data_IF_501240086726
#
_entry.id   IF_501240086726
#
_cell.length_a   1.000
_cell.length_b   1.000
_cell.length_c   1.000
_cell.angle_alpha   90.00
_cell.angle_beta   90.00
_cell.angle_gamma   90.00
#
_symmetry.space_group_name_H-M   'P 1'
#
loop_
_entity.id
_entity.type
_entity.pdbx_description
1 polymer ?
#
# COMPACT_ATOMS: atom_id res chain seq x y z
N UNK A 1 19.85 22.63 76.67
CA UNK A 1 21.05 24.01 76.02
C UNK A 1 22.28 23.77 76.31
N UNK A 2 23.08 23.16 74.69
CA UNK A 2 24.78 22.99 74.51
C UNK A 2 25.82 24.04 74.09
N UNK A 3 25.11 24.74 73.53
CA UNK A 3 26.40 25.97 73.41
C UNK A 3 25.78 27.33 73.72
N UNK A 4 26.70 28.52 73.98
CA UNK A 4 25.86 29.90 74.05
C UNK A 4 27.23 30.55 73.28
N UNK A 5 26.93 31.34 72.39
CA UNK A 5 27.43 32.59 71.84
C UNK A 5 26.86 33.95 71.68
N UNK A 6 27.82 35.22 71.92
CA UNK A 6 27.30 36.36 71.27
C UNK A 6 27.68 36.29 70.11
N UNK A 7 27.50 37.31 69.36
CA UNK A 7 28.04 37.97 67.89
C UNK A 7 28.13 38.93 68.63
N UNK A 8 28.82 39.53 67.22
CA UNK A 8 29.11 41.34 67.54
C UNK A 8 28.58 41.77 68.02
N UNK A 9 27.54 41.81 67.71
CA UNK A 9 26.20 42.99 67.84
C UNK A 9 25.40 42.42 68.97
N UNK A 10 25.87 41.82 69.83
CA UNK A 10 25.18 41.45 71.24
C UNK A 10 24.30 40.51 71.10
N UNK A 11 23.52 39.91 70.02
CA UNK A 11 22.23 39.20 69.97
C UNK A 11 23.20 37.97 70.56
N UNK A 12 22.46 37.27 71.48
CA UNK A 12 22.55 35.86 72.33
C UNK A 12 22.35 34.61 71.44
N UNK A 13 23.35 33.83 71.08
CA UNK A 13 23.37 32.95 70.59
C UNK A 13 23.09 31.39 70.58
N UNK A 14 22.03 30.45 70.64
CA UNK A 14 21.78 29.57 71.66
C UNK A 14 21.86 28.22 70.64
N UNK A 15 22.43 27.21 70.90
CA UNK A 15 22.93 25.53 70.41
C UNK A 15 21.67 24.60 71.23
N UNK A 16 21.52 24.40 70.29
CA UNK A 16 20.02 23.29 71.16
C UNK A 16 20.32 21.64 70.92
N UNK A 17 20.13 20.69 71.24
CA UNK A 17 20.21 19.60 70.87
C UNK A 17 18.42 18.78 70.28
N UNK A 18 18.71 19.61 68.87
CA UNK A 18 17.18 19.10 68.26
C UNK A 18 16.44 19.91 67.83
N UNK A 19 16.47 21.21 68.40
CA UNK A 19 15.30 22.26 68.24
C UNK A 19 16.53 23.34 67.11
N UNK A 20 17.82 23.27 66.41
CA UNK A 20 18.42 23.99 66.04
C UNK A 20 18.99 25.28 66.45
N UNK A 21 19.58 26.37 65.99
CA UNK A 21 20.01 27.34 66.43
C UNK A 21 18.94 28.68 66.97
N UNK A 22 19.02 29.17 67.78
CA UNK A 22 18.26 29.78 68.37
C UNK A 22 19.10 31.41 68.67
N UNK A 23 18.37 32.50 67.79
CA UNK A 23 18.77 33.62 68.44
C UNK A 23 17.91 34.40 69.50
N UNK A 24 18.45 34.98 70.43
CA UNK A 24 17.89 35.81 71.41
C UNK A 24 18.10 37.20 70.94
N UNK A 25 17.55 37.73 70.11
CA UNK A 25 17.65 39.64 70.34
C UNK A 25 17.13 40.51 71.26
N UNK A 26 18.40 40.94 72.13
CA UNK A 26 18.12 41.72 73.19
C UNK A 26 17.16 43.10 72.84
N UNK A 27 17.00 43.54 72.21
CA UNK A 27 16.67 44.59 71.64
C UNK A 27 15.03 44.73 71.47
N UNK A 28 15.05 43.28 70.77
CA UNK A 28 13.57 43.44 70.54
C UNK A 28 12.40 42.15 71.48
N UNK A 29 12.94 41.75 72.44
CA UNK A 29 12.74 40.84 73.42
C UNK A 29 12.28 39.46 73.07
N UNK A 30 13.09 39.30 71.47
CA UNK A 30 12.40 38.01 70.87
C UNK A 30 13.54 36.94 70.31
N UNK A 31 12.61 35.60 70.26
CA UNK A 31 13.58 34.70 69.43
C UNK A 31 13.18 34.32 68.38
N UNK A 32 14.41 33.64 67.39
CA UNK A 32 14.67 33.37 66.34
C UNK A 32 14.93 31.62 65.93
N UNK A 33 14.03 31.19 65.76
CA UNK A 33 14.32 29.89 65.39
C UNK A 33 15.17 29.23 64.13
N UNK A 34 16.07 28.49 63.60
CA UNK A 34 17.00 28.20 62.76
C UNK A 34 16.97 26.58 62.86
N UNK A 35 16.56 25.79 61.93
CA UNK A 35 16.89 24.99 62.09
C UNK A 35 16.82 24.09 60.35
N UNK A 36 16.85 22.89 59.98
CA UNK A 36 17.37 22.00 58.75
C UNK A 36 16.71 22.71 57.33
N UNK A 37 15.42 23.05 58.02
CA UNK A 37 14.42 23.90 56.69
C UNK A 37 14.79 24.88 56.77
N UNK A 38 15.64 25.93 57.23
CA UNK A 38 16.82 26.95 57.51
C UNK A 38 17.57 26.54 56.77
N UNK A 39 18.41 25.37 55.93
CA UNK A 39 19.83 25.45 55.71
C UNK A 39 20.96 24.81 56.87
N UNK A 40 20.44 24.32 57.95
CA UNK A 40 21.03 23.80 59.00
C UNK A 40 21.72 22.32 58.62
N UNK A 41 22.97 21.90 58.57
CA UNK A 41 22.79 20.50 57.88
C UNK A 41 22.78 19.49 59.53
N UNK A 42 22.20 20.04 60.48
CA UNK A 42 21.60 19.16 61.37
C UNK A 42 21.15 19.76 62.84
N UNK A 43 19.99 19.89 63.56
CA UNK A 43 19.48 20.49 64.42
C UNK A 43 19.48 20.40 65.99
N UNK A 44 20.48 19.06 66.19
CA UNK A 44 21.54 19.19 67.00
C UNK A 44 23.12 20.19 67.22
N UNK A 45 22.83 21.55 67.57
CA UNK A 45 23.95 22.19 67.78
C UNK A 45 25.07 21.79 69.22
N UNK A 46 26.23 21.43 68.58
CA UNK A 46 26.92 21.26 69.60
C UNK A 46 27.65 22.08 70.38
N UNK A 47 28.20 23.42 69.29
CA UNK A 47 29.34 24.17 69.93
C UNK A 47 29.23 25.66 68.76
N UNK A 48 29.17 26.80 68.92
CA UNK A 48 29.14 27.70 68.45
C UNK A 48 29.92 29.00 68.50
N UNK A 49 31.09 29.49 68.00
CA UNK A 49 31.96 30.09 68.31
C UNK A 49 31.55 31.35 66.88
N UNK A 50 31.84 32.66 67.30
CA UNK A 50 32.01 33.59 66.13
C UNK A 50 33.51 34.23 65.99
N UNK A 51 33.40 34.25 64.62
CA UNK A 51 34.75 34.42 64.03
C UNK A 51 34.95 36.40 64.15
N UNK A 52 36.69 36.45 63.54
CA UNK A 52 36.99 37.60 63.88
C UNK A 52 36.10 38.26 62.53
N UNK A 53 35.29 37.64 61.62
CA UNK A 53 34.58 38.18 60.73
C UNK A 53 33.20 38.80 60.92
N UNK A 54 32.78 38.13 62.34
CA UNK A 54 31.13 37.82 62.81
C UNK A 54 30.61 36.94 62.01
N UNK A 55 30.94 36.46 61.64
CA UNK A 55 30.19 34.94 60.72
C UNK A 55 30.28 33.86 62.12
N UNK A 56 29.73 32.78 62.44
CA UNK A 56 29.05 32.14 63.30
C UNK A 56 29.66 31.06 62.71
N UNK A 57 30.29 30.06 63.40
CA UNK A 57 30.64 28.61 63.54
C UNK A 57 30.17 27.45 64.02
N UNK A 58 29.40 26.61 63.42
CA UNK A 58 28.29 25.67 64.49
C UNK A 58 28.89 24.53 64.09
N UNK A 59 29.56 23.61 65.58
CA UNK A 59 29.77 22.37 65.35
C UNK A 59 28.26 21.19 65.63
N UNK A 60 28.17 20.75 64.56
CA UNK A 60 27.12 19.76 64.86
C UNK A 60 27.16 17.77 64.41
N UNK A 61 26.08 17.13 64.69
CA UNK A 61 26.10 15.71 64.48
C UNK A 61 26.75 15.68 62.75
N UNK A 62 26.14 16.76 61.99
CA UNK A 62 26.39 16.29 60.93
C UNK A 62 27.18 17.44 59.87
N UNK A 63 28.52 17.47 60.76
CA UNK A 63 29.56 18.26 60.06
C UNK A 63 29.67 19.66 60.51
N UNK A 64 30.19 20.63 59.85
CA UNK A 64 30.48 22.38 60.64
C UNK A 64 29.39 22.94 59.73
N UNK A 65 28.70 24.10 60.11
CA UNK A 65 28.40 25.08 59.79
C UNK A 65 28.88 26.50 59.85
N UNK A 66 29.48 27.50 58.26
CA UNK A 66 29.42 28.45 58.61
C UNK A 66 27.75 29.54 58.41
N UNK A 67 27.63 29.81 59.53
CA UNK A 67 26.02 31.06 59.25
C UNK A 67 26.21 32.06 59.78
N UNK A 68 26.17 32.91 58.12
CA UNK A 68 26.23 34.56 58.22
C UNK A 68 24.69 34.98 59.24
N UNK A 69 24.70 36.04 60.28
CA UNK A 69 23.77 36.35 61.21
C UNK A 69 23.30 37.47 60.41
N UNK A 70 23.69 38.09 59.24
CA UNK A 70 23.18 39.02 58.49
C UNK A 70 21.76 38.85 57.35
N UNK A 71 22.18 37.32 56.71
CA UNK A 71 21.49 37.23 55.60
C UNK A 71 20.64 35.74 56.07
N UNK A 72 21.46 35.51 57.12
CA UNK A 72 21.04 33.88 57.51
C UNK A 72 21.27 32.67 56.70
N UNK A 73 22.40 32.88 55.73
CA UNK A 73 22.81 31.77 54.56
C UNK A 73 23.82 30.88 55.59
N UNK A 74 23.80 29.88 55.53
CA UNK A 74 24.62 28.54 55.36
C UNK A 74 25.39 27.35 54.73
N UNK A 75 26.60 27.87 54.85
CA UNK A 75 27.50 26.98 54.23
C UNK A 75 28.13 25.84 55.30
N UNK A 76 27.77 24.83 54.76
CA UNK A 76 27.65 23.63 55.42
C UNK A 76 29.34 23.02 54.63
N UNK A 77 29.78 22.30 55.48
CA UNK A 77 31.35 21.07 55.58
C UNK A 77 31.29 19.95 56.52
N UNK A 78 31.64 19.06 55.47
CA UNK A 78 31.30 17.38 55.77
C UNK A 78 32.35 16.80 55.54
N UNK A 79 32.50 15.62 56.01
CA UNK A 79 34.23 14.71 55.43
C UNK A 79 34.54 14.88 54.23
N UNK A 80 34.00 15.05 53.36
CA UNK A 80 34.10 15.50 51.67
C UNK A 80 34.85 16.62 51.52
N UNK A 81 34.70 17.46 52.69
CA UNK A 81 35.68 18.92 52.70
C UNK A 81 36.39 18.45 54.21
N UNK A 82 37.20 17.17 54.30
CA UNK A 82 38.08 17.53 55.00
C UNK A 82 38.07 17.64 56.35
N UNK A 83 36.81 17.53 57.04
CA UNK A 83 36.28 16.94 58.45
C UNK A 83 36.90 15.92 59.10
N UNK A 84 37.20 15.90 60.30
CA UNK A 84 37.64 14.87 60.70
C UNK A 84 36.54 13.71 60.79
N UNK A 85 35.32 14.06 60.95
CA UNK A 85 33.83 13.48 61.03
C UNK A 85 33.27 13.88 60.84
N UNK A 86 31.94 13.62 60.85
CA UNK A 86 30.43 14.15 60.89
C UNK A 86 30.32 14.75 62.33
N UNK A 87 30.44 13.98 63.30
CA UNK A 87 30.17 14.70 65.04
C UNK A 87 31.32 15.51 65.52
N UNK A 88 30.59 16.33 65.67
CA UNK A 88 31.50 17.27 66.69
C UNK A 88 31.59 17.53 68.30
N UNK A 89 32.12 17.57 69.14
CA UNK A 89 31.63 17.63 70.21
C UNK A 89 31.22 18.69 71.01
N UNK A 90 30.55 18.46 72.44
CA UNK A 90 29.62 19.60 72.95
C UNK A 90 30.95 20.86 73.24
N UNK A 91 30.89 22.03 73.28
CA UNK A 91 31.92 23.02 74.00
C UNK A 91 33.51 22.79 73.08
N UNK A 92 33.60 22.20 71.90
CA UNK A 92 34.78 21.85 71.69
C UNK A 92 35.60 22.78 70.62
N UNK A 93 35.52 23.85 70.97
CA UNK A 93 35.86 24.94 69.96
C UNK A 93 36.83 26.12 70.51
N UNK A 94 37.70 26.32 70.05
CA UNK A 94 38.42 27.69 70.03
C UNK A 94 38.81 29.03 69.10
N UNK A 95 38.79 29.69 69.18
CA UNK A 95 39.39 30.81 68.38
C UNK A 95 41.19 31.00 68.66
N UNK A 96 42.07 30.65 67.55
CA UNK A 96 43.41 30.91 68.29
C UNK A 96 43.70 32.58 67.94
N UNK A 97 44.67 32.92 68.32
CA UNK A 97 45.65 34.85 68.37
C UNK A 97 45.26 34.57 66.97
N UNK A 98 45.98 34.29 65.77
CA UNK A 98 45.85 34.50 64.59
C UNK A 98 44.79 34.65 63.97
N UNK A 99 43.37 34.04 64.54
CA UNK A 99 42.38 34.41 63.65
C UNK A 99 41.75 32.88 63.74
N UNK A 100 42.68 31.82 63.68
CA UNK A 100 42.02 30.23 63.17
C UNK A 100 40.70 29.70 63.78
N UNK A 101 40.07 28.53 63.45
CA UNK A 101 39.34 28.28 64.72
C UNK A 101 39.57 26.50 64.89
N UNK A 102 39.53 26.04 65.82
CA UNK A 102 39.53 24.70 66.37
C UNK A 102 38.45 24.30 66.44
N UNK A 103 37.83 23.23 65.98
CA UNK A 103 36.81 22.42 66.15
C UNK A 103 37.00 20.82 66.20
N UNK A 104 36.77 20.64 67.89
CA UNK A 104 36.92 19.24 68.07
C UNK A 104 35.74 18.16 68.00
N UNK A 105 35.61 16.82 67.68
CA UNK A 105 35.09 15.82 67.51
C UNK A 105 35.97 14.38 68.10
N UNK A 106 34.84 13.68 67.57
CA UNK A 106 35.28 12.14 68.17
C UNK A 106 36.52 11.83 67.19
N UNK A 107 37.13 12.38 66.20
CA UNK A 107 38.21 11.86 66.04
C UNK A 107 39.31 12.95 65.89
N UNK A 108 39.45 13.55 66.97
CA UNK A 108 40.04 14.92 67.06
C UNK A 108 39.83 15.75 66.61
N UNK A 109 40.54 16.78 65.88
CA UNK A 109 40.02 18.52 65.45
C UNK A 109 40.69 18.85 64.09
N UNK A 110 40.15 19.61 63.43
CA UNK A 110 39.82 20.32 62.87
C UNK A 110 40.51 21.49 63.35
N UNK A 111 41.66 22.44 62.31
CA UNK A 111 41.78 23.94 62.03
C UNK A 111 41.70 24.62 60.74
N UNK A 112 40.62 25.33 60.65
CA UNK A 112 40.06 26.22 59.75
C UNK A 112 40.39 27.33 60.24
N UNK A 113 40.87 27.78 58.90
CA UNK A 113 41.50 29.73 58.39
C UNK A 113 40.21 30.02 57.81
N UNK A 114 39.42 30.98 58.72
CA UNK A 114 37.96 31.76 57.97
C UNK A 114 38.56 32.36 56.45
N UNK A 115 39.71 32.61 56.63
CA UNK A 115 40.04 33.72 55.65
C UNK A 115 40.39 33.07 54.33
N UNK A 116 40.90 31.89 54.33
CA UNK A 116 41.02 31.60 53.01
C UNK A 116 39.99 30.41 52.79
N UNK A 117 39.03 30.19 53.15
CA UNK A 117 37.71 29.38 52.59
C UNK A 117 36.79 30.30 51.87
N UNK A 118 37.15 31.60 51.19
CA UNK A 118 36.68 32.24 50.31
C UNK A 118 36.49 31.84 49.16
N UNK A 119 35.55 31.71 48.74
CA UNK A 119 34.72 31.89 47.00
C UNK A 119 35.13 31.58 45.53
N UNK A 120 36.68 31.01 45.38
CA UNK A 120 36.66 30.27 44.58
C UNK A 120 35.75 29.11 44.32
N UNK A 121 34.41 29.20 43.74
CA UNK A 121 34.37 28.11 42.83
C UNK A 121 35.43 27.42 42.36
N UNK A 122 35.10 26.13 42.32
CA UNK A 122 36.39 24.97 41.74
C UNK A 122 35.84 25.24 40.34
N UNK A 123 37.37 25.36 39.45
CA UNK A 123 37.16 25.47 38.04
C UNK A 123 36.00 24.34 37.62
N UNK A 124 35.56 24.91 36.48
CA UNK A 124 33.96 23.81 36.03
C UNK A 124 35.15 22.69 35.36
N UNK A 125 34.59 21.67 35.72
CA UNK A 125 35.84 19.99 35.34
C UNK A 125 35.30 19.93 33.88
N UNK A 126 36.69 19.56 33.04
CA UNK A 126 36.58 19.26 32.04
C UNK A 126 36.03 18.08 31.41
N UNK A 127 35.09 17.97 30.56
CA UNK A 127 34.10 16.65 30.24
C UNK A 127 34.70 15.76 29.04
N UNK A 128 35.03 14.47 28.50
CA UNK A 128 35.12 14.18 27.90
C UNK A 128 34.23 13.00 27.66
N UNK A 129 34.52 12.59 26.10
CA UNK A 129 33.45 11.37 25.69
C UNK A 129 34.42 9.98 26.16
N UNK A 130 34.17 9.16 26.77
CA UNK A 130 35.46 7.87 27.08
C UNK A 130 34.93 6.86 26.33
N UNK A 131 33.96 6.78 25.94
CA UNK A 131 33.13 5.43 24.99
C UNK A 131 32.17 6.28 24.49
N UNK A 132 32.64 5.52 22.79
CA UNK A 132 31.18 5.66 21.73
C UNK A 132 30.93 4.20 21.71
N UNK A 133 30.07 3.78 21.82
CA UNK A 133 29.26 2.51 21.51
C UNK A 133 28.35 2.50 20.31
N UNK A 134 28.58 1.83 19.21
CA UNK A 134 27.63 1.96 17.71
C UNK A 134 27.12 0.47 17.75
N UNK A 135 25.78 0.35 18.30
CA UNK A 135 25.24 -1.13 18.57
C UNK A 135 26.03 -1.75 19.93
N UNK A 136 26.45 -2.59 19.50
CA UNK A 136 27.62 -3.41 20.54
C UNK A 136 28.75 -3.54 20.25
N UNK A 137 29.54 -2.26 19.63
CA UNK A 137 31.07 -2.19 19.01
C UNK A 137 31.43 -1.03 19.53
N UNK A 138 32.14 -1.17 20.95
CA UNK A 138 33.06 0.03 21.25
C UNK A 138 33.92 0.93 20.03
N UNK A 139 33.84 2.15 20.07
CA UNK A 139 34.47 2.85 19.19
C UNK A 139 34.87 3.79 19.73
N UNK A 140 36.54 4.00 19.71
CA UNK A 140 37.13 5.76 20.25
C UNK A 140 36.45 6.52 19.76
N UNK A 141 36.59 7.96 20.42
CA UNK A 141 35.83 9.32 19.90
C UNK A 141 36.57 9.74 18.86
N UNK A 142 38.24 9.21 18.95
CA UNK A 142 38.76 9.90 17.55
C UNK A 142 38.93 11.17 17.57
N UNK A 143 39.07 11.51 16.58
CA UNK A 143 39.30 13.25 16.07
C UNK A 143 37.91 14.27 15.84
N UNK A 144 37.02 13.65 16.60
CA UNK A 144 35.88 14.63 17.14
C UNK A 144 34.67 14.39 15.73
N UNK A 145 34.70 13.30 14.98
CA UNK A 145 34.02 12.87 13.52
C UNK A 145 34.07 11.35 13.61
N UNK A 146 32.64 10.91 13.46
CA UNK A 146 32.45 9.83 13.40
C UNK A 146 31.40 9.38 12.02
N UNK A 147 31.93 8.93 11.32
CA UNK A 147 31.02 8.37 9.84
C UNK A 147 30.57 7.29 9.99
N UNK A 148 29.69 6.72 9.91
CA UNK A 148 28.81 5.81 10.04
C UNK A 148 28.07 5.29 8.80
N UNK A 149 27.70 4.09 8.63
CA UNK A 149 26.99 3.37 7.99
C UNK A 149 25.29 3.76 8.00
N UNK A 150 24.60 3.81 7.07
CA UNK A 150 22.93 3.85 7.37
C UNK A 150 22.53 2.43 8.04
N UNK A 151 23.26 1.16 8.55
CA UNK A 151 22.71 -0.06 9.34
C UNK A 151 23.56 0.50 10.64
N UNK A 152 24.53 1.49 11.23
CA UNK A 152 25.15 1.83 12.24
C UNK A 152 24.28 3.00 12.78
N UNK A 153 23.25 2.99 12.71
CA UNK A 153 21.88 3.61 13.53
C UNK A 153 21.43 3.76 15.02
N UNK A 154 22.59 3.32 15.92
CA UNK A 154 21.92 2.76 16.81
C UNK A 154 23.43 3.36 17.70
N UNK A 155 23.38 4.14 18.22
CA UNK A 155 24.88 4.85 19.69
C UNK A 155 24.41 5.13 21.12
N UNK A 156 25.47 5.15 21.69
CA UNK A 156 25.40 5.52 22.93
C UNK A 156 26.91 5.79 22.81
N UNK A 157 26.78 6.63 24.14
CA UNK A 157 27.63 7.81 24.52
C UNK A 157 28.12 8.11 25.85
N UNK A 158 29.08 7.49 26.28
CA UNK A 158 29.54 7.02 28.05
C UNK A 158 30.75 8.43 27.77
N UNK A 159 30.59 9.00 28.85
CA UNK A 159 31.18 10.38 29.28
C UNK A 159 31.59 10.49 30.72
N UNK A 160 32.79 11.50 31.30
CA UNK A 160 33.06 11.79 32.06
C UNK A 160 33.61 13.11 32.67
N UNK A 161 33.14 13.91 33.38
CA UNK A 161 34.19 15.20 34.34
C UNK A 161 35.43 14.63 35.10
N UNK A 162 36.82 15.01 33.99
CA UNK A 162 37.69 15.19 34.31
C UNK A 162 37.66 16.49 35.72
N UNK A 163 38.23 15.88 37.04
CA UNK A 163 38.25 16.73 38.31
C UNK A 163 38.99 16.19 39.34
N UNK A 164 39.94 16.27 39.80
CA UNK A 164 40.87 16.27 41.23
C UNK A 164 40.52 16.59 42.33
N UNK A 165 39.32 17.51 41.65
CA UNK A 165 38.65 18.53 43.03
C UNK A 165 37.60 17.71 44.34
N UNK A 166 36.60 16.92 43.30
CA UNK A 166 35.84 15.99 44.14
C UNK A 166 34.74 15.13 43.20
N UNK A 167 35.35 13.99 43.30
CA UNK A 167 34.50 13.37 41.89
C UNK A 167 32.96 12.79 42.00
N UNK A 168 32.54 13.26 43.34
CA UNK A 168 31.21 12.13 43.50
C UNK A 168 29.82 13.29 42.90
N UNK A 169 29.86 14.55 42.92
CA UNK A 169 28.89 15.15 42.74
C UNK A 169 28.89 16.07 41.41
N UNK A 170 29.29 15.53 40.70
CA UNK A 170 29.54 16.10 39.29
C UNK A 170 27.74 16.18 38.66
N UNK A 171 27.64 16.73 38.27
CA UNK A 171 25.64 16.84 37.17
C UNK A 171 26.50 16.98 35.86
N UNK A 172 25.70 16.60 34.72
CA UNK A 172 26.10 16.00 33.14
C UNK A 172 24.64 16.90 32.83
N UNK A 173 24.93 17.71 30.84
CA UNK A 173 24.03 17.55 30.55
C UNK A 173 24.73 17.54 29.20
N UNK A 174 23.46 17.10 28.33
CA UNK A 174 23.72 16.36 26.78
C UNK A 174 22.63 16.79 25.92
N UNK A 175 23.00 17.40 24.72
CA UNK A 175 21.93 17.25 23.77
C UNK A 175 22.45 16.40 22.24
N UNK A 176 22.11 15.96 21.38
CA UNK A 176 22.03 16.15 20.28
C UNK A 176 21.60 17.12 19.31
N UNK A 177 22.27 17.69 18.38
CA UNK A 177 21.59 18.17 17.59
C UNK A 177 20.93 17.83 16.53
N UNK A 178 19.88 18.03 16.32
CA UNK A 178 18.92 17.62 14.87
C UNK A 178 18.43 16.47 15.55
N UNK A 179 18.13 16.31 17.20
CA UNK A 179 16.95 15.21 17.81
C UNK A 179 16.38 15.90 18.90
N UNK A 180 17.13 16.26 19.83
CA UNK A 180 16.82 16.93 20.80
C UNK A 180 16.70 18.27 20.69
N UNK A 181 15.08 18.92 21.00
CA UNK A 181 14.81 20.36 21.05
C UNK A 181 16.20 21.17 22.37
N UNK A 182 16.23 20.42 23.20
CA UNK A 182 17.09 21.26 24.60
C UNK A 182 17.93 20.84 25.12
N UNK A 183 18.83 21.28 26.20
CA UNK A 183 19.40 20.32 26.84
C UNK A 183 18.73 19.93 28.21
N UNK A 184 19.51 17.94 27.93
CA UNK A 184 18.88 16.84 28.37
C UNK A 184 20.07 16.98 30.05
N UNK A 185 19.76 17.51 31.22
CA UNK A 185 20.20 17.43 32.45
C UNK A 185 20.65 15.61 32.62
N UNK A 186 21.20 15.31 33.16
CA UNK A 186 21.43 14.27 34.05
C UNK A 186 22.35 14.22 35.15
N UNK A 187 21.41 14.33 36.35
CA UNK A 187 22.33 14.57 37.54
C UNK A 187 24.06 13.59 37.81
N UNK A 188 23.41 12.12 38.02
CA UNK A 188 24.29 10.85 38.05
C UNK A 188 24.85 10.33 36.90
N UNK A 189 23.93 10.27 35.73
CA UNK A 189 23.70 8.98 34.86
C UNK A 189 24.85 9.75 34.03
N UNK A 190 26.02 8.89 33.82
CA UNK A 190 27.00 9.34 33.29
C UNK A 190 27.07 8.72 31.33
N UNK A 191 25.78 8.27 30.79
CA UNK A 191 25.63 7.53 30.22
C UNK A 191 24.31 8.38 29.47
N UNK A 192 24.05 7.90 27.61
CA UNK A 192 22.83 8.28 27.26
C UNK A 192 22.95 7.65 25.61
N UNK A 193 21.87 6.95 25.50
CA UNK A 193 21.24 6.51 23.93
C UNK A 193 20.59 6.88 23.03
N UNK A 194 20.91 7.10 21.89
CA UNK A 194 19.93 7.06 20.67
C UNK A 194 20.40 5.73 19.49
N UNK A 195 18.71 5.79 19.48
CA UNK A 195 18.07 4.56 18.55
C UNK A 195 17.86 5.34 17.61
N UNK A 196 17.87 4.27 16.64
CA UNK A 196 17.71 4.79 15.28
C UNK A 196 17.32 5.77 14.23
N UNK A 197 18.44 6.61 14.48
CA UNK A 197 19.13 7.48 13.69
C UNK A 197 18.55 7.99 12.05
N UNK A 198 18.12 8.86 11.63
CA UNK A 198 18.36 8.93 10.41
C UNK A 198 19.32 9.30 9.24
N UNK A 199 19.16 9.04 8.06
CA UNK A 199 20.40 9.46 7.68
C UNK A 199 21.00 10.89 7.60
N UNK A 200 21.68 11.56 8.31
CA UNK A 200 22.16 12.95 8.30
C UNK A 200 23.29 13.33 8.99
N UNK A 201 23.80 14.65 9.81
CA UNK A 201 24.59 14.64 10.09
C UNK A 201 24.38 15.34 11.10
N UNK A 202 24.94 15.25 12.65
CA UNK A 202 23.88 15.34 13.88
C UNK A 202 25.36 15.92 15.15
N UNK A 203 25.03 16.48 15.68
CA UNK A 203 26.36 17.03 16.96
C UNK A 203 26.00 16.53 18.18
N UNK A 204 26.62 15.69 18.58
CA UNK A 204 26.85 15.31 19.73
C UNK A 204 27.32 16.30 20.64
N UNK A 205 26.38 16.73 21.88
CA UNK A 205 27.48 18.09 22.98
C UNK A 205 27.49 17.07 24.35
N UNK A 206 27.83 17.79 24.89
CA UNK A 206 27.81 16.92 26.42
C UNK A 206 28.79 18.36 27.36
N UNK A 207 28.40 18.62 28.52
CA UNK A 207 28.72 19.70 29.18
C UNK A 207 28.53 18.88 30.88
N UNK A 208 29.70 19.81 31.65
CA UNK A 208 29.52 19.09 33.28
C UNK A 208 29.74 20.39 34.21
N UNK A 209 28.95 20.14 35.19
CA UNK A 209 28.97 21.02 36.08
C UNK A 209 29.69 20.54 37.69
N UNK A 210 30.83 21.13 38.25
CA UNK A 210 30.93 20.74 39.69
C UNK A 210 30.02 20.86 40.61
N UNK A 211 30.68 20.53 42.10
CA UNK A 211 30.11 20.52 42.80
C UNK A 211 29.84 21.88 43.06
N UNK A 212 29.92 22.79 43.05
CA UNK A 212 29.65 24.49 43.32
C UNK A 212 28.50 25.17 42.44
N UNK A 213 28.16 24.08 41.41
CA UNK A 213 27.32 24.47 40.49
C UNK A 213 28.18 25.07 39.37
N UNK A 214 29.15 25.56 39.14
CA UNK A 214 30.17 25.95 37.71
C UNK A 214 29.82 24.87 36.86
N UNK A 215 28.81 25.45 35.61
CA UNK A 215 29.37 24.48 34.36
C UNK A 215 29.94 25.14 33.12
N UNK A 216 30.96 23.92 32.73
CA UNK A 216 31.74 24.11 31.68
C UNK A 216 30.81 24.51 30.11
N UNK A 217 30.49 25.47 29.72
CA UNK A 217 30.05 26.54 28.52
C UNK A 217 30.56 26.13 27.53
N UNK A 218 31.72 25.37 27.26
CA UNK A 218 32.50 25.09 26.06
C UNK A 218 32.37 23.79 25.90
N UNK A 219 32.31 22.49 26.80
CA UNK A 219 31.93 20.82 26.76
C UNK A 219 33.01 20.27 25.86
N UNK A 220 32.39 19.35 25.62
CA UNK A 220 32.56 18.65 24.47
C UNK A 220 31.72 18.16 23.22
N UNK A 221 31.95 17.80 21.82
CA UNK A 221 31.07 17.74 20.98
C UNK A 221 31.91 16.65 20.18
N UNK A 222 30.99 15.68 19.32
CA UNK A 222 31.55 15.24 18.12
C UNK A 222 30.60 14.92 16.96
N UNK A 223 30.91 15.45 16.12
CA UNK A 223 30.10 15.27 14.73
C UNK A 223 29.81 13.89 14.14
N UNK A 224 28.93 13.56 13.74
CA UNK A 224 28.30 12.17 13.42
C UNK A 224 27.78 12.54 12.32
N UNK A 225 28.68 11.60 11.41
CA UNK A 225 27.50 11.73 9.73
C UNK A 225 27.04 9.36 9.25
N UNK A 226 25.84 9.78 9.12
CA UNK A 226 25.24 8.85 8.94
C UNK A 226 25.03 9.12 7.42
N UNK A 227 25.30 7.83 6.32
CA UNK A 227 25.36 7.55 4.91
C UNK A 227 24.05 7.41 4.86
N UNK A 228 23.51 7.82 3.48
CA UNK A 228 22.15 7.09 2.86
C UNK A 228 22.34 6.09 2.57
N UNK A 229 21.44 4.82 2.38
CA UNK A 229 21.68 3.45 2.08
C UNK A 229 21.66 3.38 0.56
N UNK A 230 22.13 2.41 0.17
CA UNK A 230 22.57 2.66 -1.54
C UNK A 230 21.47 2.86 -2.69
N UNK A 231 19.99 2.34 -2.23
CA UNK A 231 18.87 2.15 -2.93
C UNK A 231 18.45 4.24 -2.64
N UNK A 232 18.94 4.41 -1.86
CA UNK A 232 18.54 5.95 -1.92
C UNK A 232 19.39 6.75 -2.88
N UNK A 233 20.37 6.64 -3.31
CA UNK A 233 21.20 7.23 -4.08
C UNK A 233 20.67 7.74 -5.22
N UNK A 234 21.07 8.66 -5.80
CA UNK A 234 20.45 9.72 -7.29
C UNK A 234 20.54 8.72 -8.41
N UNK A 235 21.99 7.54 -8.57
CA UNK A 235 22.39 7.02 -9.57
C UNK A 235 21.74 5.85 -9.52
N UNK A 236 21.22 5.34 -8.37
CA UNK A 236 20.45 4.10 -8.33
C UNK A 236 18.92 4.49 -8.90
N UNK A 237 18.41 6.01 -8.04
CA UNK A 237 17.09 6.12 -8.46
C UNK A 237 16.76 6.19 -10.14
N UNK A 238 18.22 7.23 -10.99
CA UNK A 238 18.31 7.13 -12.51
C UNK A 238 18.41 5.80 -13.01
N UNK A 239 19.41 4.87 -12.57
CA UNK A 239 19.18 3.51 -13.36
C UNK A 239 18.18 2.82 -13.23
N UNK A 240 17.37 2.92 -12.17
CA UNK A 240 16.05 2.14 -12.29
C UNK A 240 14.83 2.79 -12.61
N UNK A 241 14.99 3.70 -13.35
CA UNK A 241 13.91 4.74 -14.29
C UNK A 241 14.00 4.30 -15.65
N UNK A 242 15.57 4.49 -15.81
CA UNK A 242 16.01 4.00 -17.06
C UNK A 242 16.04 2.26 -17.65
N UNK A 243 16.36 1.83 -16.02
CA UNK A 243 15.62 0.44 -16.62
C UNK A 243 14.08 -0.47 -16.63
N UNK A 244 13.22 0.89 -15.87
CA UNK A 244 12.14 0.67 -15.64
C UNK A 244 11.52 1.15 -17.68
N UNK A 245 12.08 2.14 -18.08
CA UNK A 245 11.90 2.77 -19.84
C UNK A 245 12.16 1.78 -20.26
N UNK A 246 13.30 0.89 -20.12
CA UNK A 246 14.20 -0.20 -21.35
C UNK A 246 12.97 -1.40 -21.64
N UNK A 247 12.40 -1.72 -20.32
CA UNK A 247 11.33 -2.91 -20.20
C UNK A 247 9.69 -2.08 -20.67
N UNK A 248 9.51 -1.41 -20.83
CA UNK A 248 8.63 -0.56 -20.99
C UNK A 248 8.66 -0.48 -22.78
N UNK A 249 9.71 0.16 -22.94
CA UNK A 249 10.67 0.11 -25.00
C UNK A 249 10.79 -1.32 -25.55
N UNK A 250 11.12 -2.04 -24.89
CA UNK A 250 11.01 -3.63 -24.74
C UNK A 250 9.77 -3.94 -24.89
N UNK A 251 8.71 -3.88 -24.28
CA UNK A 251 7.44 -4.60 -24.44
C UNK A 251 6.71 -3.80 -25.47
N UNK A 252 6.77 -2.76 -25.56
CA UNK A 252 6.08 -1.73 -26.58
C UNK A 252 6.83 -2.63 -28.49
N UNK A 253 7.77 -2.77 -28.43
CA UNK A 253 8.85 -3.48 -29.17
C UNK A 253 8.37 -4.40 -29.75
N UNK A 254 8.58 -5.70 -28.81
CA UNK A 254 7.70 -6.61 -29.00
C UNK A 254 6.30 -7.30 -29.34
N UNK A 255 5.27 -6.08 -28.41
CA UNK A 255 3.97 -6.29 -29.14
C UNK A 255 3.59 -5.84 -30.59
N UNK A 256 4.42 -4.63 -30.55
CA UNK A 256 4.38 -4.19 -32.47
C UNK A 256 4.64 -5.24 -33.56
N UNK A 257 6.47 -5.87 -33.21
CA UNK A 257 6.78 -6.94 -33.60
C UNK A 257 5.59 -8.06 -34.02
N UNK A 258 4.83 -7.95 -33.11
CA UNK A 258 4.14 -9.79 -32.78
C UNK A 258 2.72 -8.94 -33.92
N UNK A 259 2.33 -7.60 -33.42
CA UNK A 259 1.10 -7.65 -34.41
C UNK A 259 1.28 -7.39 -35.76
N UNK A 260 2.86 -7.09 -36.79
CA UNK A 260 3.60 -7.35 -37.71
C UNK A 260 3.20 -8.12 -38.24
N UNK A 261 3.59 -9.35 -37.40
CA UNK A 261 3.61 -10.86 -37.81
C UNK A 261 2.52 -11.51 -38.03
N UNK A 262 1.31 -11.07 -36.80
CA UNK A 262 0.03 -11.43 -37.38
C UNK A 262 -0.56 -11.01 -38.28
N UNK A 263 -0.15 -9.60 -38.70
CA UNK A 263 -1.12 -8.88 -39.92
C UNK A 263 -0.55 -9.54 -40.86
N UNK A 264 0.56 -9.70 -41.06
CA UNK A 264 1.08 -10.43 -42.81
C UNK A 264 0.34 -11.97 -42.59
N UNK A 265 0.12 -12.65 -41.59
CA UNK A 265 -0.24 -14.01 -41.22
C UNK A 265 -1.51 -14.17 -42.29
N UNK A 266 -2.52 -12.59 -41.49
CA UNK A 266 -3.98 -12.68 -41.84
C UNK A 266 -4.08 -12.30 -43.10
N UNK A 267 -3.09 -11.18 -43.86
CA UNK A 267 -3.20 -11.06 -44.97
C UNK A 267 -3.02 -12.13 -46.28
N UNK A 268 -2.04 -12.68 -46.08
CA UNK A 268 -1.95 -14.51 -46.86
C UNK A 268 -3.02 -15.24 -46.67
N UNK A 269 -3.34 -15.23 -45.50
CA UNK A 269 -4.79 -15.97 -45.14
C UNK A 269 -6.12 -15.97 -46.09
N UNK A 270 -6.43 -14.70 -45.91
CA UNK A 270 -7.26 -13.78 -46.66
C UNK A 270 -6.93 -13.62 -48.08
N UNK A 271 -5.71 -13.89 -48.48
CA UNK A 271 -5.92 -13.98 -49.86
C UNK A 271 -6.13 -15.34 -50.46
N UNK A 272 -5.33 -16.29 -49.86
CA UNK A 272 -5.81 -17.58 -49.83
C UNK A 272 -7.23 -18.12 -50.41
N UNK A 273 -7.62 -17.93 -49.21
CA UNK A 273 -9.51 -17.74 -48.55
C UNK A 273 -10.34 -17.23 -50.18
N UNK A 274 -9.81 -15.98 -50.51
CA UNK A 274 -10.33 -15.11 -51.53
C UNK A 274 -9.96 -15.74 -52.47
N UNK A 275 -8.76 -16.34 -52.82
CA UNK A 275 -8.78 -17.58 -54.14
C UNK A 275 -9.72 -18.52 -54.13
N UNK A 276 -9.72 -19.36 -53.37
CA UNK A 276 -10.51 -20.60 -52.86
C UNK A 276 -11.75 -20.13 -53.57
N UNK A 277 -12.38 -18.87 -52.67
CA UNK A 277 -14.09 -18.53 -53.01
C UNK A 277 -14.21 -17.94 -54.02
N UNK A 278 -12.79 -17.82 -54.89
CA UNK A 278 -13.45 -17.42 -56.22
C UNK A 278 -13.08 -18.50 -57.39
N UNK A 279 -12.64 -19.32 -57.20
CA UNK A 279 -13.08 -21.06 -57.47
C UNK A 279 -14.41 -21.66 -57.53
N UNK A 280 -14.61 -22.08 -56.17
CA UNK A 280 -15.69 -22.16 -55.71
C UNK A 280 -16.52 -21.71 -56.28
N UNK A 281 -16.20 -20.27 -56.53
CA UNK A 281 -17.54 -19.37 -57.09
C UNK A 281 -18.16 -19.86 -58.83
N UNK A 282 -16.77 -19.82 -59.48
CA UNK A 282 -16.54 -20.12 -61.24
C UNK A 282 -17.35 -21.48 -61.20
N UNK A 283 -17.02 -22.31 -60.10
CA UNK A 283 -17.41 -23.88 -60.36
C UNK A 283 -18.68 -24.28 -60.39
N UNK A 284 -19.23 -22.92 -58.82
CA UNK A 284 -20.78 -23.18 -58.91
C UNK A 284 -21.57 -22.70 -59.97
N UNK A 285 -21.15 -21.21 -60.45
CA UNK A 285 -21.92 -20.75 -61.50
C UNK A 285 -21.74 -21.55 -63.20
N UNK A 286 -20.47 -22.01 -63.34
CA UNK A 286 -20.91 -23.39 -64.30
C UNK A 286 -21.61 -24.64 -64.15
N UNK A 287 -20.86 -24.76 -62.91
CA UNK A 287 -22.40 -26.00 -62.49
C UNK A 287 -23.60 -25.46 -62.77
N UNK A 288 -24.12 -24.21 -62.40
CA UNK A 288 -25.72 -23.93 -62.92
C UNK A 288 -25.87 -22.94 -64.20
N UNK A 289 -25.35 -22.44 -64.90
CA UNK A 289 -25.15 -22.53 -66.09
C UNK A 289 -26.00 -23.85 -66.59
N UNK A 290 -24.99 -25.14 -66.92
CA UNK A 290 -24.79 -26.42 -67.33
C UNK A 290 -26.46 -27.11 -66.65
N UNK A 291 -26.67 -26.89 -65.86
CA UNK A 291 -27.82 -27.28 -65.54
C UNK A 291 -28.91 -26.24 -66.10
N UNK A 292 -29.33 -25.15 -66.30
CA UNK A 292 -29.73 -24.54 -66.66
C UNK A 292 -30.14 -24.42 -68.48
N UNK A 293 -29.03 -25.02 -69.44
CA UNK A 293 -28.81 -25.44 -70.08
C UNK A 293 -29.35 -26.70 -70.58
N UNK A 294 -29.09 -27.84 -69.61
CA UNK A 294 -29.73 -29.30 -69.50
C UNK A 294 -31.17 -29.43 -69.34
N UNK A 295 -32.15 -27.99 -68.20
CA UNK A 295 -33.52 -27.82 -68.47
C UNK A 295 -34.18 -27.20 -69.56
N UNK A 296 -33.47 -26.53 -70.35
CA UNK A 296 -34.01 -25.62 -71.40
C UNK A 296 -34.15 -27.32 -72.71
N UNK A 297 -33.16 -27.86 -72.32
CA UNK A 297 -32.78 -28.88 -73.83
C UNK A 297 -34.03 -30.01 -73.58
N UNK A 298 -33.99 -30.16 -72.15
CA UNK A 298 -35.22 -31.31 -71.75
C UNK A 298 -36.76 -30.81 -72.30
N UNK A 299 -36.99 -29.20 -72.17
CA UNK A 299 -37.96 -29.15 -72.57
C UNK A 299 -38.39 -28.69 -74.07
N UNK A 300 -37.17 -28.49 -74.63
CA UNK A 300 -37.58 -28.03 -75.98
C UNK A 300 -37.46 -29.37 -77.00
N UNK A 301 -36.85 -30.38 -76.34
CA UNK A 301 -37.13 -31.81 -76.66
C UNK A 301 -38.59 -32.51 -76.84
N UNK A 302 -38.98 -32.19 -75.28
CA UNK A 302 -40.71 -32.94 -75.20
C UNK A 302 -41.61 -32.03 -75.83
N UNK A 303 -40.93 -30.69 -75.98
CA UNK A 303 -42.27 -30.18 -77.28
C UNK A 303 -42.07 -30.48 -78.41
N UNK A 304 -41.23 -30.81 -78.93
CA UNK A 304 -40.94 -30.98 -80.44
C UNK A 304 -41.42 -32.60 -80.89
N UNK A 305 -41.02 -33.34 -79.30
CA UNK A 305 -41.54 -34.62 -79.56
C UNK A 305 -43.11 -35.14 -79.81
N UNK A 306 -43.57 -33.89 -78.62
CA UNK A 306 -44.99 -33.90 -78.77
C UNK A 306 -45.69 -34.09 -80.24
N UNK A 307 -45.40 -32.82 -80.63
CA UNK A 307 -45.92 -32.34 -81.65
C UNK A 307 -45.35 -33.61 -83.27
N UNK A 308 -44.49 -33.67 -83.18
CA UNK A 308 -44.46 -35.24 -84.04
C UNK A 308 -44.87 -35.93 -84.14
N UNK A 309 -45.20 -36.74 -82.77
CA UNK A 309 -45.86 -37.86 -82.40
C UNK A 309 -47.15 -37.98 -82.60
N UNK A 310 -48.11 -36.30 -82.18
CA UNK A 310 -49.84 -35.87 -82.35
C UNK A 310 -50.05 -36.01 -83.61
N UNK A 311 -49.08 -35.51 -84.62
CA UNK A 311 -49.46 -35.25 -86.06
C UNK A 311 -49.72 -37.17 -86.96
N UNK A 312 -48.77 -37.98 -86.68
CA UNK A 312 -48.93 -39.59 -87.15
C UNK A 312 -50.63 -39.67 -86.63
N UNK A 313 -50.27 -39.22 -84.95
CA UNK A 313 -51.67 -39.94 -84.59
C UNK A 313 -52.79 -39.44 -84.77
N UNK A 314 -52.98 -38.15 -84.89
CA UNK A 314 -54.44 -37.63 -85.68
C UNK A 314 -54.36 -38.10 -86.71
N UNK A 315 -53.78 -38.52 -87.69
CA UNK A 315 -53.93 -39.07 -88.75
C UNK A 315 -54.14 -40.38 -88.87
N UNK A 316 -54.00 -41.44 -88.13
CA UNK A 316 -53.83 -42.55 -87.75
C UNK A 316 -56.22 -42.80 -87.20
N UNK A 317 -55.77 -42.25 -86.26
CA UNK A 317 -57.08 -41.81 -85.54
C UNK A 317 -58.34 -41.45 -86.89
N UNK A 318 -57.86 -40.52 -88.05
CA UNK A 318 -58.75 -39.43 -88.77
C UNK A 318 -59.08 -40.62 -89.84
N UNK A 319 -58.15 -41.73 -89.98
CA UNK A 319 -57.96 -42.90 -90.94
C UNK A 319 -58.99 -43.78 -90.54
N UNK A 320 -58.71 -44.08 -89.00
CA UNK A 320 -59.80 -45.41 -88.37
C UNK A 320 -61.40 -44.71 -87.99
N UNK A 321 -61.50 -43.55 -87.93
CA UNK A 321 -62.77 -42.86 -87.78
C UNK A 321 -63.25 -42.52 -89.36
N UNK A 322 -62.68 -42.20 -90.17
CA UNK A 322 -63.15 -43.30 -91.68
C UNK A 322 -63.39 -44.28 -91.96
N UNK A 323 -62.54 -45.59 -91.60
CA UNK A 323 -63.00 -46.65 -91.34
C UNK A 323 -64.02 -47.25 -90.72
N UNK A 324 -64.47 -46.81 -89.30
CA UNK A 324 -65.61 -47.17 -88.72
C UNK A 324 -66.50 -46.48 -89.05
N UNK A 325 -66.86 -45.31 -89.79
CA UNK A 325 -68.19 -45.28 -90.36
C UNK A 325 -68.65 -45.50 -91.70
N UNK A 326 -67.83 -46.25 -92.42
CA UNK A 326 -67.79 -47.43 -93.90
C UNK A 326 -68.44 -48.69 -93.19
N UNK A 327 -69.04 -48.76 -91.90
CA UNK A 327 -70.23 -49.82 -91.44
C UNK A 327 -69.25 -51.11 -91.96
N UNK A 328 -67.44 -51.44 -91.40
CA UNK A 328 -67.27 -52.11 -91.59
C UNK A 328 -67.66 -54.08 -90.81
N UNK A 329 -67.36 -54.68 -91.57
CA UNK A 329 -67.49 -55.92 -90.63
C UNK A 329 -67.33 -56.02 -89.42
N UNK A 330 -68.43 -56.78 -88.31
CA UNK A 330 -68.00 -57.23 -86.88
C UNK A 330 -66.88 -56.99 -86.18
N UNK A 331 -65.83 -57.83 -86.82
CA UNK A 331 -64.80 -58.49 -86.72
C UNK A 331 -63.33 -57.86 -87.14
N UNK A 332 -64.03 -56.68 -88.33
CA UNK A 332 -63.05 -55.96 -88.06
C UNK A 332 -63.12 -54.48 -87.33
N UNK A 333 -64.67 -54.23 -86.90
CA UNK A 333 -65.35 -53.19 -85.85
C UNK A 333 -64.32 -53.15 -84.75
N UNK A 334 -63.83 -54.25 -84.03
CA UNK A 334 -63.54 -54.29 -82.83
C UNK A 334 -61.86 -53.56 -82.68
N UNK A 335 -61.20 -53.80 -83.91
CA UNK A 335 -59.50 -54.00 -84.17
C UNK A 335 -59.29 -52.35 -84.69
N UNK A 336 -60.45 -52.23 -84.88
CA UNK A 336 -60.25 -50.40 -85.64
C UNK A 336 -60.99 -49.89 -84.11
N UNK A 337 -62.02 -49.70 -83.61
CA UNK A 337 -62.20 -49.36 -82.14
C UNK A 337 -61.20 -49.51 -81.26
N UNK A 338 -60.35 -50.51 -81.45
CA UNK A 338 -59.46 -50.78 -80.15
C UNK A 338 -58.49 -49.77 -81.03
N UNK A 339 -57.75 -49.45 -82.21
CA UNK A 339 -56.79 -48.77 -82.66
C UNK A 339 -57.48 -47.31 -82.06
N UNK A 340 -58.39 -46.67 -82.50
CA UNK A 340 -58.85 -45.71 -82.24
C UNK A 340 -59.01 -45.32 -80.53
N UNK A 341 -58.95 -46.26 -79.59
CA UNK A 341 -59.00 -46.05 -77.94
C UNK A 341 -57.74 -45.84 -77.93
N UNK A 342 -56.54 -46.67 -78.46
CA UNK A 342 -55.12 -46.51 -78.39
C UNK A 342 -54.62 -45.40 -78.58
N UNK A 343 -55.05 -44.92 -79.55
CA UNK A 343 -54.86 -43.17 -80.32
C UNK A 343 -55.35 -42.90 -79.44
N UNK A 344 -56.41 -42.58 -78.83
CA UNK A 344 -56.97 -41.54 -77.75
C UNK A 344 -56.18 -41.48 -76.78
N UNK A 345 -55.83 -42.22 -76.53
CA UNK A 345 -54.65 -42.83 -75.03
C UNK A 345 -53.63 -42.72 -74.91
N UNK A 346 -53.22 -42.75 -76.50
CA UNK A 346 -52.04 -41.58 -76.33
C UNK A 346 -51.68 -40.35 -76.49
N UNK A 347 -52.40 -39.98 -77.04
CA UNK A 347 -52.60 -38.59 -77.38
C UNK A 347 -52.99 -37.44 -75.88
N UNK A 348 -53.70 -38.13 -74.95
CA UNK A 348 -54.24 -37.92 -73.85
C UNK A 348 -52.46 -38.17 -72.97
N UNK A 349 -51.47 -38.83 -72.55
CA UNK A 349 -50.59 -39.20 -72.56
C UNK A 349 -49.39 -37.83 -72.64
N UNK A 350 -49.55 -37.26 -74.42
CA UNK A 350 -48.69 -37.20 -74.53
C UNK A 350 -49.48 -35.54 -74.08
N UNK A 351 -50.37 -35.53 -74.50
CA UNK A 351 -50.90 -33.99 -73.68
C UNK A 351 -50.64 -33.78 -72.28
N UNK A 352 -50.59 -34.74 -71.22
CA UNK A 352 -50.40 -34.88 -69.95
C UNK A 352 -48.82 -34.26 -69.62
N UNK A 353 -48.37 -35.42 -70.22
CA UNK A 353 -46.29 -35.46 -70.48
C UNK A 353 -45.84 -33.33 -70.59
N UNK A 354 -46.87 -32.69 -71.89
CA UNK A 354 -46.78 -31.40 -72.14
C UNK A 354 -46.92 -30.81 -70.75
N UNK A 355 -47.81 -30.61 -70.18
CA UNK A 355 -48.57 -30.07 -69.13
C UNK A 355 -47.53 -30.09 -68.25
N UNK A 356 -47.21 -31.10 -67.52
CA UNK A 356 -46.35 -31.44 -66.59
C UNK A 356 -44.73 -30.70 -67.02
N UNK A 357 -44.25 -30.43 -68.66
CA UNK A 357 -43.08 -29.58 -68.72
C UNK A 357 -43.28 -28.25 -68.44
N UNK A 358 -44.45 -28.00 -69.16
CA UNK A 358 -45.27 -26.93 -68.72
C UNK A 358 -45.29 -26.38 -67.37
N UNK A 359 -45.24 -27.19 -66.76
CA UNK A 359 -45.71 -26.94 -64.60
C UNK A 359 -44.35 -26.75 -64.16
N UNK A 360 -43.12 -27.55 -64.77
CA UNK A 360 -41.96 -27.74 -63.96
C UNK A 360 -41.02 -26.23 -64.55
N UNK A 361 -41.69 -26.08 -65.85
CA UNK A 361 -41.41 -24.33 -66.77
C UNK A 361 -42.13 -23.23 -66.09
N UNK A 362 -42.93 -23.15 -65.25
CA UNK A 362 -43.09 -22.22 -64.34
C UNK A 362 -44.85 -21.26 -65.49
N UNK A 363 -44.83 -22.49 -66.96
CA UNK A 363 -45.40 -21.51 -68.04
C UNK A 363 -46.87 -21.71 -68.08
N UNK A 364 -47.33 -22.83 -67.16
CA UNK A 364 -48.77 -23.15 -67.51
C UNK A 364 -49.63 -21.40 -67.36
N UNK A 365 -50.38 -21.13 -68.03
CA UNK A 365 -51.37 -19.99 -68.43
C UNK A 365 -52.45 -20.46 -67.68
N UNK A 366 -53.16 -20.29 -66.29
CA UNK A 366 -54.47 -20.83 -66.07
C UNK A 366 -55.27 -19.40 -66.42
N UNK A 367 -56.26 -19.86 -67.47
CA UNK A 367 -57.46 -19.27 -67.82
C UNK A 367 -58.33 -19.23 -66.60
N UNK A 368 -58.90 -18.35 -66.31
CA UNK A 368 -60.09 -17.83 -65.28
C UNK A 368 -61.49 -17.84 -65.78
N UNK A 369 -62.25 -19.05 -66.37
CA UNK A 369 -63.49 -18.77 -66.37
C UNK A 369 -64.31 -18.88 -65.33
N UNK A 370 -65.57 -18.16 -65.44
CA UNK A 370 -67.05 -18.25 -64.52
C UNK A 370 -67.45 -19.68 -65.06
N UNK A 371 -67.73 -20.53 -63.92
CA UNK A 371 -68.78 -21.31 -63.84
C UNK A 371 -69.66 -21.91 -63.32
N UNK A 372 -70.55 -22.69 -63.40
CA UNK A 372 -71.82 -23.03 -62.18
C UNK A 372 -70.80 -24.02 -62.16
N UNK A 373 -70.44 -24.56 -60.30
CA UNK A 373 -70.05 -25.55 -59.69
C UNK A 373 -71.25 -26.61 -59.75
N UNK A 374 -72.34 -25.88 -59.11
CA UNK A 374 -73.52 -27.21 -59.58
C UNK A 374 -73.97 -27.60 -61.05
N UNK A 375 -73.39 -27.14 -61.86
CA UNK A 375 -73.85 -27.33 -63.51
C UNK A 375 -72.53 -28.28 -63.98
N UNK A 376 -71.81 -28.39 -63.29
CA UNK A 376 -70.56 -29.12 -63.76
C UNK A 376 -70.31 -30.72 -62.74
N UNK A 377 -71.34 -30.25 -61.39
CA UNK A 377 -70.69 -31.86 -60.79
C UNK A 377 -72.58 -32.06 -61.14
N UNK A 378 -73.48 -31.82 -61.67
CA UNK A 378 -74.34 -32.17 -62.47
C UNK A 378 -74.09 -32.99 -64.10
N UNK A 379 -72.95 -32.43 -64.61
CA UNK A 379 -72.60 -32.66 -65.58
C UNK A 379 -71.39 -34.16 -65.52
N UNK A 380 -70.82 -33.92 -64.07
CA UNK A 380 -69.58 -35.21 -63.82
C UNK A 380 -70.62 -36.17 -63.45
N UNK A 381 -71.39 -35.98 -62.89
CA UNK A 381 -72.49 -37.10 -61.84
C UNK A 381 -73.23 -38.03 -63.20
N UNK A 382 -74.06 -37.04 -64.09
CA UNK A 382 -74.28 -37.92 -65.40
C UNK A 382 -73.67 -38.58 -66.03
N UNK A 383 -72.13 -38.37 -66.39
CA UNK A 383 -71.02 -39.03 -66.93
C UNK A 383 -71.16 -40.48 -66.23
N UNK A 384 -70.79 -40.11 -64.90
CA UNK A 384 -70.42 -41.14 -63.73
C UNK A 384 -71.29 -41.88 -63.73
N UNK A 385 -72.44 -41.75 -63.58
CA UNK A 385 -74.10 -42.09 -63.28
C UNK A 385 -73.94 -43.55 -64.39
N UNK A 386 -73.59 -43.13 -65.62
CA UNK A 386 -73.85 -44.13 -66.58
C UNK A 386 -72.65 -45.54 -66.39
N UNK A 387 -71.71 -44.93 -66.05
CA UNK A 387 -70.53 -45.63 -65.99
C UNK A 387 -70.97 -46.68 -64.32
N UNK A 388 -71.59 -46.20 -63.56
CA UNK A 388 -72.06 -46.78 -61.83
C UNK A 388 -72.84 -48.01 -62.30
N UNK A 389 -73.66 -47.20 -63.20
CA UNK A 389 -74.98 -48.47 -63.36
C UNK A 389 -74.75 -49.44 -64.35
N UNK A 390 -73.71 -49.38 -65.60
CA UNK A 390 -73.16 -50.68 -66.42
C UNK A 390 -72.35 -51.52 -64.86
N UNK A 391 -71.91 -50.85 -63.87
CA UNK A 391 -71.50 -51.89 -62.89
C UNK A 391 -72.14 -52.22 -61.46
N UNK A 392 -73.79 -52.20 -61.80
CA UNK A 392 -74.42 -51.99 -60.65
C UNK A 392 -74.37 -51.45 -59.76
N UNK A 393 -73.97 -50.17 -59.98
CA UNK A 393 -73.48 -49.05 -58.66
C UNK A 393 -74.37 -47.66 -58.76
N UNK A 394 -75.13 -47.85 -57.71
CA UNK A 394 -76.15 -46.44 -57.64
C UNK A 394 -74.91 -45.33 -56.90
N UNK A 395 -74.95 -43.72 -57.91
CA UNK A 395 -74.00 -43.00 -57.71
C UNK A 395 -75.08 -42.00 -57.11
N UNK A 396 -75.08 -41.71 -55.18
CA UNK A 396 -76.11 -40.84 -54.76
C UNK A 396 -75.21 -39.28 -54.90
N UNK A 397 -76.16 -38.52 -55.05
CA UNK A 397 -75.73 -36.96 -55.39
C UNK A 397 -76.33 -36.21 -54.34
N UNK A 398 -75.15 -35.73 -53.31
CA UNK A 398 -75.84 -34.58 -52.37
C UNK A 398 -74.52 -33.74 -52.07
N UNK A 399 -75.82 -32.55 -52.64
CA UNK A 399 -75.43 -31.33 -52.63
C UNK A 399 -75.44 -31.09 -51.29
N UNK A 400 -74.27 -30.10 -50.22
CA UNK A 400 -74.10 -28.86 -49.22
C UNK A 400 -75.05 -28.04 -49.45
N UNK A 401 -76.22 -27.94 -49.03
CA UNK A 401 -77.21 -26.69 -49.30
C UNK A 401 -76.08 -25.27 -48.65
N UNK A 402 -76.06 -24.63 -49.86
CA UNK A 402 -75.51 -23.16 -49.33
C UNK A 402 -76.44 -22.24 -48.45
N UNK A 403 -75.54 -21.95 -47.43
CA UNK A 403 -75.90 -20.71 -46.62
C UNK A 403 -75.92 -19.90 -47.42
#
# INVERSE_FOLDING_TARGET
MRSLAFDKKGNLWIGTNGGGLNRYNKSTNNFTHFTTENGLPNNAVYTILCDNSGMLWLGTNHGLCRFNPEDYSCKNFTMKDGLQSYEFNTNAALQLKDGRLLFGGVDGYNVIDPTKLDNSKSPPPTVVISSIKVFDREVPPGNGHLKLKYSENSLAFEFAALSFYLNQDNRYAYKMEGVDPDWIYSNDRKFVTYSYLEPGKYIFKVKACNSDGVWNEEGTQIIITITPPWWKTWWFRTGFALFAISTALWFIRRNTASLRKHKLILEKTVEQRTADLRTQKEIAEQQRTRAEQSEKAKHLFLANMSHEIRTPMNAIKGMTDILIRRNPKDDQKEYLEGIKQSSDSLLVIINDILDISKIESGKIELEQASFSVNELINNVHTIMQFKAEEKGLELIKTFPMKN
#
